data_IF_255719606003
#
_entry.id   IF_255719606003
#
_cell.length_a   1.000
_cell.length_b   1.000
_cell.length_c   1.000
_cell.angle_alpha   90.00
_cell.angle_beta   90.00
_cell.angle_gamma   90.00
#
_symmetry.space_group_name_H-M   'P 1'
#
loop_
_entity.id
_entity.type
_entity.pdbx_description
1 polymer ?
#
# COMPACT_ATOMS: atom_id res chain seq x y z
N UNK A 1 10.52 4.87 13.19
CA UNK A 1 9.56 5.06 12.65
C UNK A 1 8.80 3.98 11.71
N UNK A 2 7.79 3.53 12.09
CA UNK A 2 6.99 2.38 11.22
C UNK A 2 6.04 3.19 9.76
N UNK A 3 6.36 2.02 8.92
CA UNK A 3 5.21 2.59 7.55
C UNK A 3 4.40 1.73 7.61
N UNK A 4 3.05 2.04 7.32
CA UNK A 4 1.61 1.27 7.44
C UNK A 4 1.21 1.32 5.77
N UNK A 5 1.27 0.37 5.33
CA UNK A 5 0.72 0.35 3.71
C UNK A 5 -0.90 -0.03 3.66
N UNK A 6 -1.42 0.28 3.36
CA UNK A 6 -2.63 0.13 3.42
C UNK A 6 -3.28 -1.03 2.15
N UNK A 7 -4.58 -1.61 2.60
CA UNK A 7 -5.03 -2.19 1.59
C UNK A 7 -6.15 -1.94 0.10
N UNK A 8 -6.24 -2.35 -1.08
CA UNK A 8 -7.15 -2.01 -2.16
C UNK A 8 -8.70 -1.17 -1.65
N UNK A 9 -9.00 -0.41 -1.96
CA UNK A 9 -9.98 0.44 -1.17
C UNK A 9 -9.93 0.94 0.56
N UNK A 10 -9.05 1.30 0.95
CA UNK A 10 -9.03 1.11 2.22
C UNK A 10 -8.29 3.37 1.86
N UNK A 11 -7.64 3.41 3.33
CA UNK A 11 -7.31 4.29 3.76
C UNK A 11 -6.52 4.04 4.74
N UNK A 12 -4.71 5.11 4.44
CA UNK A 12 -3.97 5.38 5.51
C UNK A 12 -4.70 4.94 6.89
N UNK A 13 -5.21 6.10 7.17
CA UNK A 13 -5.96 5.96 8.83
C UNK A 13 -6.86 5.12 8.37
N UNK A 14 -6.88 4.02 9.33
CA UNK A 14 -8.32 3.10 9.35
C UNK A 14 -8.24 2.13 10.70
N UNK A 15 -9.27 0.97 10.76
CA UNK A 15 -9.15 0.22 11.78
C UNK A 15 -7.75 -0.14 12.19
N UNK A 16 -7.31 -1.00 11.45
CA UNK A 16 -5.97 -1.57 11.19
C UNK A 16 -4.66 -0.70 12.21
N UNK A 17 -4.72 0.68 11.27
CA UNK A 17 -3.50 1.79 11.45
C UNK A 17 -3.83 2.47 12.62
N UNK A 18 -5.18 2.64 13.37
CA UNK A 18 -5.45 3.25 14.43
C UNK A 18 -5.05 2.34 15.27
N UNK A 19 -5.10 0.81 15.40
CA UNK A 19 -4.73 0.07 16.49
C UNK A 19 -3.43 -0.28 16.73
N UNK A 20 -2.42 -0.06 15.44
CA UNK A 20 -1.13 0.06 15.52
C UNK A 20 -0.54 0.70 16.18
N UNK A 21 -1.23 2.52 15.73
CA UNK A 21 -0.98 4.01 16.47
C UNK A 21 -1.26 3.59 17.96
N UNK A 22 -1.98 3.02 18.16
CA UNK A 22 -1.85 2.94 20.15
C UNK A 22 -1.35 1.77 20.57
N UNK A 23 -0.91 0.77 19.41
CA UNK A 23 0.14 0.20 20.59
C UNK A 23 1.71 0.64 20.50
N UNK A 24 2.45 1.03 19.44
CA UNK A 24 3.30 1.95 19.13
C UNK A 24 3.38 3.12 19.81
N UNK A 25 2.53 4.00 19.80
CA UNK A 25 2.41 5.25 20.05
C UNK A 25 2.58 6.33 19.06
N UNK A 26 2.28 7.14 19.52
CA UNK A 26 1.72 8.28 18.03
C UNK A 26 3.57 9.17 18.18
N UNK A 27 2.99 9.48 16.48
CA UNK A 27 4.18 9.67 15.99
C UNK A 27 5.53 8.81 15.85
N UNK A 28 5.17 7.41 15.75
CA UNK A 28 5.70 6.16 15.54
C UNK A 28 5.12 5.21 14.42
N UNK A 29 4.24 5.80 14.07
CA UNK A 29 3.53 4.85 12.76
C UNK A 29 2.82 6.23 11.39
N UNK A 30 3.42 6.00 10.72
CA UNK A 30 3.27 7.22 9.23
C UNK A 30 1.84 5.94 8.35
N UNK A 31 0.61 6.37 7.89
CA UNK A 31 -0.06 5.55 7.43
C UNK A 31 -0.57 6.68 6.26
N UNK A 32 0.11 6.90 5.09
CA UNK A 32 -0.57 7.92 4.21
C UNK A 32 -1.44 7.10 3.46
N UNK A 33 -2.19 7.72 2.81
CA UNK A 33 -3.57 7.78 1.57
C UNK A 33 -2.46 7.40 0.43
N UNK A 34 -2.87 6.29 -0.28
CA UNK A 34 -1.74 5.97 -1.30
C UNK A 34 -3.12 6.26 -2.40
N UNK A 35 -2.40 6.46 -4.04
CA UNK A 35 -2.80 6.89 -4.92
C UNK A 35 -3.31 5.38 -5.52
N UNK A 36 -4.55 5.37 -6.23
CA UNK A 36 -4.99 4.27 -6.68
C UNK A 36 -4.00 3.58 -7.58
N UNK A 37 -2.95 4.30 -8.66
CA UNK A 37 -2.63 3.71 -9.79
C UNK A 37 -1.38 3.02 -9.09
N UNK A 38 -0.89 1.98 -9.30
CA UNK A 38 -0.06 1.63 -8.88
C UNK A 38 1.58 2.12 -8.74
N UNK A 39 2.01 2.58 -9.62
CA UNK A 39 3.33 2.93 -10.28
C UNK A 39 3.27 4.43 -9.18
N UNK A 40 2.43 5.15 -8.93
CA UNK A 40 2.32 6.37 -8.40
C UNK A 40 2.47 5.71 -6.87
N UNK A 41 1.73 4.69 -6.43
CA UNK A 41 1.59 4.40 -5.44
C UNK A 41 3.11 4.08 -4.67
N UNK A 42 3.97 3.40 -5.31
CA UNK A 42 5.05 2.96 -4.97
C UNK A 42 6.11 4.42 -5.04
N UNK A 43 6.06 5.27 -6.45
CA UNK A 43 6.90 6.27 -6.14
C UNK A 43 6.08 7.05 -4.81
N UNK A 44 5.20 7.03 -4.11
CA UNK A 44 4.95 7.85 -3.05
C UNK A 44 5.66 7.25 -2.04
N UNK A 45 5.57 5.93 -1.78
CA UNK A 45 6.34 5.08 -0.54
C UNK A 45 7.43 5.25 -0.99
N UNK A 46 8.05 5.31 -1.78
CA UNK A 46 9.46 5.77 -2.05
C UNK A 46 9.99 7.09 -1.32
N UNK A 47 9.15 7.69 -1.68
CA UNK A 47 9.43 9.26 -1.67
C UNK A 47 9.33 9.22 -0.06
N UNK A 48 8.44 8.64 1.00
CA UNK A 48 8.47 8.23 2.44
C UNK A 48 9.61 8.22 2.96
N UNK A 49 9.99 6.84 2.33
CA UNK A 49 11.28 5.93 2.96
C UNK A 49 12.15 6.71 2.35
N UNK A 50 12.54 7.67 1.91
CA UNK A 50 13.53 8.81 1.71
C UNK A 50 13.24 10.05 2.35
N UNK A 51 12.15 10.46 3.03
CA UNK A 51 11.94 11.48 3.60
C UNK A 51 12.06 11.53 5.28
N UNK A 52 11.39 10.01 5.34
CA UNK A 52 11.26 9.97 7.27
C UNK A 52 12.38 9.04 7.48
N UNK A 53 12.26 8.43 8.69
CA UNK A 53 13.12 7.62 9.28
C UNK A 53 12.60 6.58 9.79
N UNK A 54 12.28 6.03 8.57
CA UNK A 54 11.33 4.66 8.26
C UNK A 54 12.25 3.03 8.88
N UNK A 55 12.40 2.41 9.97
CA UNK A 55 12.92 1.60 10.38
C UNK A 55 12.08 -0.01 9.78
N UNK A 56 10.80 0.24 9.50
CA UNK A 56 10.38 -0.99 9.38
C UNK A 56 8.93 -1.09 8.89
N UNK A 57 8.56 -1.75 7.67
CA UNK A 57 7.58 -1.99 7.07
C UNK A 57 6.12 -2.80 7.43
N UNK A 58 5.01 -2.53 8.00
CA UNK A 58 3.64 -3.13 7.60
C UNK A 58 2.55 -3.14 6.60
N UNK A 59 2.81 -4.09 5.66
CA UNK A 59 1.77 -3.90 4.40
C UNK A 59 0.28 -4.67 5.18
N UNK A 60 -1.07 -4.46 4.27
CA UNK A 60 -1.61 -5.18 4.49
C UNK A 60 -2.38 -5.51 3.50
N UNK A 61 -2.93 -6.47 2.72
CA UNK A 61 -3.49 -6.79 1.48
C UNK A 61 -2.53 -6.09 0.27
N UNK A 62 -3.53 -5.61 -0.35
CA UNK A 62 -2.61 -5.13 -1.35
C UNK A 62 -1.27 -4.38 -1.28
N UNK A 63 -1.67 -3.62 0.15
CA UNK A 63 -0.20 -2.76 0.75
C UNK A 63 0.59 -3.84 0.66
N UNK A 64 0.43 -4.92 1.07
CA UNK A 64 1.37 -6.50 1.45
C UNK A 64 2.26 -7.04 -0.22
N UNK A 65 1.70 -6.36 -1.39
CA UNK A 65 2.48 -6.87 -2.43
C UNK A 65 3.32 -5.05 -2.32
N UNK A 66 2.81 -4.29 -2.35
CA UNK A 66 3.66 -2.66 -2.43
C UNK A 66 4.87 -3.25 -1.53
N UNK A 67 4.55 -3.28 0.06
CA UNK A 67 5.83 -3.54 0.87
C UNK A 67 6.84 -4.18 0.54
N UNK A 68 6.39 -5.76 -0.43
CA UNK A 68 7.13 -6.40 -1.02
C UNK A 68 8.17 -6.22 -2.25
N UNK A 69 7.00 -5.28 -3.07
CA UNK A 69 7.88 -4.31 -4.02
C UNK A 69 9.12 -2.99 -3.57
N UNK A 70 8.55 -2.52 -2.88
CA UNK A 70 9.63 -1.50 -1.97
C UNK A 70 10.59 -2.12 -1.38
N UNK A 71 10.60 -3.62 -0.43
CA UNK A 71 11.26 -4.02 -0.18
C UNK A 71 13.22 -4.54 -0.89
N UNK A 72 12.43 -4.49 -2.08
CA UNK A 72 13.48 -4.96 -3.08
C UNK A 72 14.34 -3.73 -3.70
N UNK A 73 13.56 -2.58 -3.64
CA UNK A 73 13.95 -1.32 -4.18
C UNK A 73 14.89 -0.73 -2.51
N UNK A 74 14.56 -0.58 -1.61
CA UNK A 74 14.68 -0.12 -0.55
C UNK A 74 14.43 -1.17 0.98
N UNK A 75 15.22 -1.99 0.73
CA UNK A 75 15.12 -3.31 2.23
C UNK A 75 14.70 -2.37 3.66
N UNK A 76 13.91 -3.09 4.05
CA UNK A 76 13.76 -2.95 5.43
C UNK A 76 12.93 -4.22 6.21
N UNK A 77 12.80 -4.32 7.62
CA UNK A 77 12.21 -5.13 8.24
C UNK A 77 10.69 -5.18 7.73
N UNK A 78 9.64 -6.37 7.32
CA UNK A 78 8.32 -6.15 6.81
C UNK A 78 7.37 -7.11 7.28
N UNK A 79 6.47 -6.80 7.70
CA UNK A 79 5.34 -7.84 8.22
C UNK A 79 4.36 -7.41 7.18
N UNK A 80 4.03 -9.08 6.92
CA UNK A 80 2.99 -8.73 6.22
C UNK A 80 1.70 -9.55 6.71
N UNK A 81 0.54 -9.04 6.29
CA UNK A 81 -0.54 -9.22 6.80
C UNK A 81 -1.62 -9.45 5.75
N UNK A 82 -2.03 -10.75 5.56
CA UNK A 82 -3.00 -11.72 3.97
C UNK A 82 -2.42 -10.57 2.89
N UNK A 83 -1.34 -10.43 2.95
CA UNK A 83 -0.77 -9.88 1.59
C UNK A 83 -1.30 -10.49 0.09
N UNK A 84 -1.28 -9.47 -0.64
CA UNK A 84 -2.00 -10.01 -2.00
C UNK A 84 -0.54 -10.11 -3.17
N UNK A 85 -0.39 -11.36 -3.71
CA UNK A 85 0.42 -12.00 -4.38
C UNK A 85 0.30 -11.45 -5.72
N UNK A 86 -0.79 -11.64 -6.08
CA UNK A 86 -1.23 -11.40 -7.57
C UNK A 86 -2.08 -10.67 -7.56
N UNK A 87 -2.17 -9.37 -7.61
CA UNK A 87 -2.66 -8.01 -7.69
C UNK A 87 -3.56 -7.92 -8.71
N UNK A 88 -3.14 -8.65 -9.76
CA UNK A 88 -4.22 -8.68 -11.26
C UNK A 88 -5.07 -9.12 -11.02
N UNK A 89 -5.54 -10.25 -10.47
CA UNK A 89 -6.37 -10.87 -10.46
C UNK A 89 -7.19 -10.52 -9.07
N UNK A 90 -6.89 -9.89 -7.95
CA UNK A 90 -7.68 -8.93 -7.29
C UNK A 90 -8.49 -7.87 -8.29
N UNK A 91 -7.63 -6.89 -8.83
CA UNK A 91 -7.66 -5.87 -9.64
C UNK A 91 -9.23 -6.58 -10.86
N UNK A 92 -8.66 -7.26 -11.58
CA UNK A 92 -9.59 -8.36 -12.45
C UNK A 92 -11.27 -8.24 -11.93
N UNK A 93 -10.72 -8.23 -10.66
CA UNK A 93 -12.82 -8.40 -10.02
C UNK A 93 -13.38 -6.95 -9.65
N UNK A 94 -12.68 -6.19 -9.97
CA UNK A 94 -13.42 -4.83 -9.14
C UNK A 94 -13.01 -3.75 -9.93
N UNK A 95 -13.09 -4.47 -11.53
CA UNK A 95 -12.92 -3.46 -12.45
C UNK A 95 -14.20 -1.95 -12.69
N UNK A 96 -13.97 -0.84 -12.90
CA UNK A 96 -14.79 -0.05 -12.99
C UNK A 96 -14.70 0.97 -11.78
N UNK A 97 -16.05 1.68 -11.81
CA UNK A 97 -16.32 2.41 -10.90
C UNK A 97 -16.23 1.48 -9.22
N UNK A 98 -15.88 2.26 -8.38
CA UNK A 98 -15.68 1.24 -6.67
C UNK A 98 -15.73 2.62 -5.81
N UNK A 99 -15.88 2.56 -4.98
CA UNK A 99 -15.83 3.35 -3.43
C UNK A 99 -14.72 2.91 -2.17
N UNK A 100 -13.85 3.71 -1.74
CA UNK A 100 -13.53 3.54 -0.69
C UNK A 100 -14.32 3.22 0.68
N UNK A 101 -13.60 2.01 1.01
CA UNK A 101 -14.44 1.51 2.62
C UNK A 101 -14.68 2.38 3.88
N UNK A 102 -13.11 2.95 3.49
CA UNK A 102 -12.94 4.15 5.00
C UNK A 102 -14.14 5.26 4.89
N UNK A 103 -14.18 6.17 3.62
CA UNK A 103 -14.80 7.31 3.54
C UNK A 103 -15.68 7.46 2.52
N UNK A 104 -15.98 5.90 1.50
CA UNK A 104 -17.32 6.34 0.41
C UNK A 104 -16.01 6.88 -0.87
N UNK A 105 -15.37 7.41 -0.67
CA UNK A 105 -14.80 8.13 -1.51
C UNK A 105 -14.82 7.59 -3.08
N UNK A 106 -15.16 8.10 -4.42
CA UNK A 106 -14.82 7.10 -5.86
C UNK A 106 -13.49 7.15 -6.45
N UNK A 107 -13.34 6.30 -6.75
CA UNK A 107 -12.31 5.83 -7.77
C UNK A 107 -12.23 5.25 -8.72
N UNK A 108 -11.73 4.75 -9.82
CA UNK A 108 -11.99 3.97 -10.66
C UNK A 108 -10.46 2.94 -10.96
N UNK A 109 -11.02 1.72 -11.27
CA UNK A 109 -10.47 0.75 -11.24
C UNK A 109 -9.90 0.74 -13.26
N UNK A 110 -9.02 0.75 -13.62
CA UNK A 110 -8.93 0.88 -15.17
C UNK A 110 -7.99 -0.70 -15.35
N UNK A 111 -8.40 -1.29 -16.79
CA UNK A 111 -7.90 -2.19 -17.08
C UNK A 111 -6.53 -2.20 -17.86
N UNK A 112 -5.89 -1.69 -17.74
CA UNK A 112 -4.35 -1.22 -17.74
C UNK A 112 -3.86 -1.48 -16.38
N UNK A 113 -3.92 -1.56 -14.94
CA UNK A 113 -3.48 -1.78 -13.90
C UNK A 113 -2.36 -2.86 -13.97
N UNK A 114 -2.87 -3.66 -15.28
CA UNK A 114 -1.94 -4.75 -15.17
C UNK A 114 -0.89 -4.61 -16.06
N UNK A 115 -1.12 -3.89 -17.07
CA UNK A 115 0.45 -3.33 -16.55
C UNK A 115 1.79 -2.64 -16.54
N UNK A 116 0.60 -1.81 -15.29
CA UNK A 116 1.32 -1.17 -13.87
C UNK A 116 1.89 -2.44 -13.54
N UNK A 117 1.60 -3.79 -13.04
CA UNK A 117 2.04 -4.91 -12.60
C UNK A 117 2.86 -5.49 -12.88
N UNK A 118 3.02 -5.61 -14.07
CA UNK A 118 4.01 -6.13 -15.14
C UNK A 118 5.45 -5.00 -14.99
N UNK A 119 5.26 -3.94 -14.82
CA UNK A 119 6.51 -3.24 -14.38
C UNK A 119 7.43 -2.90 -13.21
N UNK A 120 6.13 -2.81 -12.21
CA UNK A 120 6.29 -3.52 -10.96
C UNK A 120 7.35 -4.57 -10.64
N UNK A 121 7.04 -5.73 -11.16
CA UNK A 121 8.08 -6.89 -11.27
C UNK A 121 9.20 -6.53 -11.93
N UNK A 122 9.19 -5.78 -12.90
CA UNK A 122 10.47 -5.84 -13.67
C UNK A 122 11.33 -4.68 -12.64
N UNK A 123 10.95 -4.15 -11.25
CA UNK A 123 11.69 -3.38 -10.80
C UNK A 123 12.50 -4.12 -9.88
N UNK A 124 11.68 -5.69 -9.54
CA UNK A 124 12.80 -6.55 -8.99
C UNK A 124 13.51 -7.09 -9.74
#
# INVERSE_FOLDING_TARGET
>A
MILFIHGFGSCGWGEKSLALRRHFGVGQLLAPDLPFDPDRAIDHLCGMLQRHPISALIGSSLGGFYATALNAIMPRPTILINPVIRPHELLAHYLGPQRRWCDDAPFYVAPDCRAARSRLQRRH
#
